data_IF_598795903385
#
_entry.id   IF_598795903385
#
_cell.length_a   1.000
_cell.length_b   1.000
_cell.length_c   1.000
_cell.angle_alpha   90.00
_cell.angle_beta   90.00
_cell.angle_gamma   90.00
#
_symmetry.space_group_name_H-M   'P 1'
#
loop_
_entity.id
_entity.type
_entity.pdbx_description
1 polymer ?
#
# COMPACT_ATOMS: atom_id res chain seq x y z
N UNK A 1 -4.77 36.81 56.36
CA UNK A 1 -3.38 37.99 57.42
C UNK A 1 -2.30 37.96 56.66
N UNK A 2 -1.88 39.03 56.33
CA UNK A 2 -1.10 40.34 56.25
C UNK A 2 -0.01 39.99 55.00
N UNK A 3 0.14 40.69 53.47
CA UNK A 3 0.61 41.93 53.88
C UNK A 3 2.01 41.81 54.02
N UNK A 4 2.84 42.42 52.72
CA UNK A 4 2.89 43.61 52.39
C UNK A 4 3.95 42.97 51.04
N UNK A 5 4.01 44.08 49.63
CA UNK A 5 4.07 45.28 49.67
C UNK A 5 5.99 44.98 49.69
N UNK A 6 6.79 45.98 48.54
CA UNK A 6 6.56 46.69 47.61
C UNK A 6 8.18 47.11 46.84
N UNK A 7 7.79 47.78 45.74
CA UNK A 7 9.06 48.80 45.31
C UNK A 7 9.94 48.57 44.70
N UNK A 8 10.58 48.81 43.30
CA UNK A 8 10.38 49.68 42.22
C UNK A 8 11.68 50.76 42.52
N UNK A 9 12.89 51.26 42.19
CA UNK A 9 13.24 52.18 41.36
C UNK A 9 14.48 52.32 40.28
N UNK A 10 13.66 52.55 38.91
CA UNK A 10 14.40 53.50 38.05
C UNK A 10 16.04 54.01 37.87
N UNK A 11 16.56 53.47 36.55
CA UNK A 11 17.93 53.91 36.49
C UNK A 11 18.23 54.17 35.13
N UNK A 12 18.16 55.27 33.93
CA UNK A 12 18.27 55.29 32.78
C UNK A 12 19.71 55.58 33.07
N UNK A 13 20.44 55.22 31.39
CA UNK A 13 21.63 54.99 30.96
C UNK A 13 21.79 55.53 29.19
N UNK A 14 21.10 56.07 28.37
CA UNK A 14 21.72 56.35 27.43
C UNK A 14 23.29 56.80 26.81
N UNK A 15 23.47 55.99 26.24
CA UNK A 15 25.27 56.32 25.56
C UNK A 15 24.89 55.90 23.84
N UNK A 16 24.85 56.73 23.01
CA UNK A 16 25.10 56.58 21.39
C UNK A 16 26.10 56.86 21.34
N UNK A 17 26.56 55.88 20.41
CA UNK A 17 28.38 55.69 19.34
C UNK A 17 27.60 55.65 17.93
N UNK A 18 27.52 56.58 17.58
CA UNK A 18 27.49 56.27 15.83
C UNK A 18 28.57 56.19 15.58
N UNK A 19 28.92 54.88 14.54
CA UNK A 19 30.95 54.62 13.94
C UNK A 19 29.90 54.61 12.84
N UNK A 20 30.23 55.62 11.22
CA UNK A 20 29.91 55.30 10.24
C UNK A 20 31.45 54.38 9.62
N UNK A 21 30.88 53.42 8.84
CA UNK A 21 31.85 52.87 7.77
C UNK A 21 31.27 52.36 6.27
N UNK A 22 32.00 53.45 5.50
CA UNK A 22 32.17 53.26 3.90
C UNK A 22 31.47 52.09 3.34
N UNK A 23 30.79 52.05 2.05
CA UNK A 23 30.21 51.34 1.43
C UNK A 23 31.40 50.76 0.46
N UNK A 24 31.60 49.88 0.16
CA UNK A 24 32.31 49.05 -1.08
C UNK A 24 31.77 48.33 -1.67
N UNK A 25 30.96 48.55 -2.95
CA UNK A 25 30.03 47.92 -3.38
C UNK A 25 30.93 46.80 -4.49
N UNK A 26 30.55 45.90 -4.74
CA UNK A 26 30.10 45.26 -6.41
C UNK A 26 29.33 43.93 -6.30
N UNK A 27 28.44 44.83 -7.13
CA UNK A 27 27.49 43.95 -8.16
C UNK A 27 27.64 42.58 -8.26
N UNK A 28 26.93 41.69 -8.10
CA UNK A 28 26.67 40.60 -9.28
C UNK A 28 25.24 40.56 -9.15
N UNK A 29 24.49 40.71 -10.37
CA UNK A 29 23.07 40.24 -10.27
C UNK A 29 22.31 39.48 -10.08
N UNK A 30 21.33 39.49 -9.02
CA UNK A 30 20.03 38.46 -9.02
C UNK A 30 19.49 38.25 -10.57
N UNK A 31 20.09 37.20 -10.52
CA UNK A 31 19.19 36.28 -11.77
C UNK A 31 18.40 35.47 -11.17
N UNK A 32 17.04 35.10 -11.67
CA UNK A 32 15.83 34.93 -11.38
C UNK A 32 15.62 33.83 -10.49
N UNK A 33 14.66 33.80 -9.43
CA UNK A 33 13.79 32.52 -9.19
C UNK A 33 13.76 31.85 -9.94
N UNK A 34 14.40 30.73 -10.59
CA UNK A 34 14.02 29.69 -11.52
C UNK A 34 12.99 28.82 -9.99
N UNK A 35 12.22 28.94 -10.30
CA UNK A 35 11.20 27.41 -9.89
C UNK A 35 11.70 26.40 -10.45
N UNK A 36 12.63 25.52 -9.95
CA UNK A 36 12.90 24.81 -10.72
C UNK A 36 12.01 23.33 -9.44
N UNK A 37 11.42 22.58 -10.11
CA UNK A 37 10.49 21.82 -9.97
C UNK A 37 11.41 20.49 -8.88
N UNK A 38 11.41 19.94 -7.67
CA UNK A 38 12.01 19.43 -7.30
C UNK A 38 12.64 18.07 -8.10
N UNK A 39 13.85 17.49 -7.60
CA UNK A 39 14.17 16.83 -8.89
C UNK A 39 15.29 17.13 -10.34
N UNK A 40 15.29 18.39 -10.25
CA UNK A 40 16.04 19.15 -11.26
C UNK A 40 17.69 18.98 -11.24
N UNK A 41 18.32 18.71 -9.83
CA UNK A 41 19.50 18.72 -9.20
C UNK A 41 19.91 17.45 -9.80
N UNK A 42 20.91 17.18 -10.02
CA UNK A 42 22.09 15.66 -9.97
C UNK A 42 21.42 15.17 -8.43
N UNK A 43 21.51 13.67 -8.09
CA UNK A 43 21.72 13.22 -6.72
C UNK A 43 23.07 13.28 -6.36
N UNK A 44 23.14 13.56 -4.90
CA UNK A 44 24.19 13.79 -4.27
C UNK A 44 24.82 12.58 -3.93
N UNK A 45 25.98 12.61 -4.16
CA UNK A 45 27.10 11.73 -3.90
C UNK A 45 28.25 11.80 -3.31
N UNK A 46 28.57 11.03 -2.12
CA UNK A 46 29.14 10.95 -0.94
C UNK A 46 29.79 9.29 -0.55
N UNK A 47 30.77 9.42 0.26
CA UNK A 47 31.64 7.73 0.57
C UNK A 47 30.22 7.16 1.85
N UNK A 48 29.55 8.10 2.37
CA UNK A 48 28.73 8.05 3.55
C UNK A 48 27.36 6.18 3.43
N UNK A 49 27.77 5.63 4.76
CA UNK A 49 27.18 4.68 4.73
C UNK A 49 25.90 4.86 4.52
N UNK A 50 24.95 4.17 4.18
CA UNK A 50 23.43 3.73 4.12
C UNK A 50 22.36 3.60 4.64
N UNK A 51 21.69 4.05 5.46
CA UNK A 51 20.58 3.63 6.12
C UNK A 51 19.29 3.39 5.43
N UNK A 52 18.94 2.05 5.95
CA UNK A 52 17.16 1.63 5.25
C UNK A 52 16.40 0.86 6.39
N UNK A 53 14.84 1.82 6.12
CA UNK A 53 14.33 1.00 7.19
C UNK A 53 13.13 0.43 6.27
N UNK A 54 13.05 -0.65 7.01
CA UNK A 54 11.69 -1.60 6.14
C UNK A 54 10.56 -1.56 7.16
N UNK A 55 9.16 -1.77 6.88
CA UNK A 55 8.18 -2.68 7.65
C UNK A 55 7.97 -3.88 7.57
N UNK A 56 8.95 -5.19 7.74
CA UNK A 56 8.76 -6.37 7.59
C UNK A 56 7.27 -6.88 8.27
N UNK A 57 6.83 -7.98 7.08
CA UNK A 57 5.89 -8.84 7.28
C UNK A 57 6.29 -10.33 8.43
N UNK A 58 7.73 -9.94 8.32
CA UNK A 58 7.97 -11.57 9.32
C UNK A 58 9.16 -11.65 8.86
N UNK A 59 9.87 -12.56 9.59
CA UNK A 59 11.30 -12.98 9.78
C UNK A 59 12.17 -13.66 8.24
N UNK A 60 10.62 -14.13 7.34
CA UNK A 60 11.24 -14.55 5.95
C UNK A 60 11.62 -12.91 4.98
N UNK A 61 11.13 -11.96 5.33
CA UNK A 61 11.25 -10.86 4.73
C UNK A 61 12.46 -10.34 4.91
N UNK A 62 12.70 -10.07 6.16
CA UNK A 62 13.52 -9.31 7.13
C UNK A 62 15.27 -10.02 6.62
N UNK A 63 15.31 -11.38 6.29
CA UNK A 63 16.44 -12.58 6.17
C UNK A 63 16.99 -12.07 4.71
N UNK A 64 15.60 -12.05 3.81
CA UNK A 64 15.89 -11.77 2.21
C UNK A 64 16.60 -10.53 1.48
N UNK A 65 15.47 -9.58 2.92
CA UNK A 65 15.94 -8.69 2.33
C UNK A 65 17.63 -8.12 3.07
N UNK A 66 17.58 -8.30 4.10
CA UNK A 66 19.00 -8.60 4.65
C UNK A 66 20.26 -8.91 4.00
N UNK A 67 19.67 -9.83 2.99
CA UNK A 67 20.90 -11.16 2.38
C UNK A 67 20.90 -10.13 0.97
N UNK A 68 20.28 -9.50 0.72
CA UNK A 68 20.14 -8.64 -0.84
C UNK A 68 20.97 -7.18 -0.28
N UNK A 69 20.81 -6.73 0.72
CA UNK A 69 21.65 -5.74 1.29
C UNK A 69 22.88 -5.66 1.46
N UNK A 70 23.31 -7.23 2.35
CA UNK A 70 24.65 -7.37 1.92
C UNK A 70 25.51 -7.75 0.96
N UNK A 71 24.95 -8.34 0.04
CA UNK A 71 25.51 -8.84 -1.61
C UNK A 71 26.07 -7.48 -2.08
N UNK A 72 24.71 -6.62 -1.92
CA UNK A 72 25.13 -5.33 -2.90
C UNK A 72 25.83 -4.39 -2.07
N UNK A 73 26.12 -4.74 -0.93
CA UNK A 73 27.21 -3.82 -0.26
C UNK A 73 28.33 -4.18 0.13
N UNK A 74 28.85 -5.42 -0.43
CA UNK A 74 30.03 -6.18 -0.99
C UNK A 74 30.15 -6.03 -2.15
N UNK A 75 29.62 -5.87 -2.76
CA UNK A 75 29.87 -5.68 -4.55
C UNK A 75 29.97 -4.01 -5.18
N UNK A 76 29.11 -3.06 -4.29
CA UNK A 76 29.81 -2.02 -4.40
C UNK A 76 30.58 -1.16 -3.59
N UNK A 77 30.60 -1.83 -2.29
CA UNK A 77 31.96 -1.63 -1.41
C UNK A 77 31.19 0.19 -0.23
N UNK A 78 30.13 0.18 -0.58
CA UNK A 78 29.62 1.29 0.19
C UNK A 78 28.27 0.51 1.83
N UNK A 79 28.97 0.73 2.92
CA UNK A 79 28.22 0.23 3.98
C UNK A 79 26.40 0.35 4.02
N UNK A 80 26.14 -0.67 4.12
CA UNK A 80 24.95 0.04 4.68
C UNK A 80 23.99 -0.82 5.63
N UNK A 81 23.15 -0.30 6.07
CA UNK A 81 22.93 -0.53 7.61
C UNK A 81 21.08 -1.11 7.29
N UNK A 82 20.65 -2.28 7.79
CA UNK A 82 19.14 -2.34 7.48
C UNK A 82 18.79 -2.33 8.95
N UNK A 83 17.48 -1.84 9.19
CA UNK A 83 16.89 -1.49 10.47
C UNK A 83 14.97 -2.08 10.05
N UNK A 84 14.66 -2.42 10.89
CA UNK A 84 12.93 -3.04 10.88
C UNK A 84 12.29 -2.31 11.88
N UNK A 85 11.46 -1.58 11.30
CA UNK A 85 10.48 -0.81 11.84
C UNK A 85 9.65 -1.87 12.90
N UNK A 86 9.41 -1.29 13.69
CA UNK A 86 7.82 -2.24 15.05
C UNK A 86 6.26 -1.02 14.22
N UNK A 87 6.94 -0.41 13.92
CA UNK A 87 5.51 1.05 13.42
C UNK A 87 6.28 1.42 12.88
N UNK A 88 6.31 1.37 11.39
CA UNK A 88 6.97 2.09 10.15
C UNK A 88 6.62 3.68 9.85
N UNK A 89 5.30 3.78 9.85
CA UNK A 89 4.75 5.17 9.59
C UNK A 89 5.03 6.10 10.68
N UNK A 90 5.03 5.57 12.43
CA UNK A 90 5.45 6.70 12.99
C UNK A 90 7.27 6.82 13.12
N UNK A 91 7.76 5.52 12.62
CA UNK A 91 9.05 5.47 12.43
C UNK A 91 9.35 6.92 12.05
N UNK A 92 8.70 6.29 10.57
CA UNK A 92 9.13 7.53 9.34
C UNK A 92 9.04 8.88 9.73
N UNK A 93 8.05 9.08 10.74
CA UNK A 93 7.17 10.61 10.89
C UNK A 93 8.52 11.10 11.61
N UNK A 94 9.02 10.13 12.59
CA UNK A 94 9.71 10.81 13.99
C UNK A 94 11.28 11.08 13.22
N UNK A 95 11.29 9.78 12.31
CA UNK A 95 12.38 10.28 11.47
C UNK A 95 13.04 12.00 11.15
N UNK A 96 11.85 12.02 10.18
CA UNK A 96 12.05 13.29 9.04
C UNK A 96 11.42 14.75 10.56
N UNK A 97 10.53 14.36 11.35
CA UNK A 97 10.77 15.88 12.08
C UNK A 97 11.92 15.66 12.97
N UNK A 98 12.93 14.54 13.28
CA UNK A 98 14.04 14.81 13.93
C UNK A 98 15.26 15.37 12.70
N UNK A 99 14.82 15.50 11.57
CA UNK A 99 15.91 15.67 10.61
C UNK A 99 17.17 14.70 10.84
N UNK A 100 16.54 13.22 10.85
CA UNK A 100 17.46 12.12 10.76
C UNK A 100 16.80 10.87 9.90
N UNK A 101 16.03 10.69 9.02
CA UNK A 101 15.47 10.02 7.82
C UNK A 101 16.29 8.56 7.41
N UNK A 102 15.96 8.09 7.57
CA UNK A 102 16.74 6.78 6.88
C UNK A 102 16.85 7.11 5.16
N UNK A 103 18.29 6.43 4.85
CA UNK A 103 18.43 7.10 3.15
C UNK A 103 17.16 6.32 2.43
N UNK A 104 17.05 5.32 2.38
CA UNK A 104 15.95 4.81 2.26
C UNK A 104 14.71 3.75 2.91
N UNK A 105 13.64 3.78 2.42
CA UNK A 105 12.69 2.92 3.51
C UNK A 105 11.52 2.30 2.84
N UNK A 106 10.62 1.86 2.90
CA UNK A 106 9.54 1.64 2.60
C UNK A 106 8.58 2.37 2.49
N UNK A 107 7.69 2.31 1.40
CA UNK A 107 6.76 3.96 1.69
C UNK A 107 5.44 3.40 1.13
N UNK A 108 4.34 3.64 2.03
CA UNK A 108 3.14 2.94 1.29
C UNK A 108 2.27 4.03 0.73
N UNK A 109 1.37 3.75 -0.38
CA UNK A 109 0.50 4.18 -1.22
C UNK A 109 0.19 5.66 -0.53
N UNK A 110 -0.43 5.16 0.79
CA UNK A 110 -1.17 6.59 1.10
C UNK A 110 -0.89 7.30 2.05
N UNK A 111 1.02 7.19 1.91
CA UNK A 111 1.71 8.03 2.81
C UNK A 111 2.27 8.67 1.70
N UNK A 112 2.53 8.24 0.53
CA UNK A 112 3.88 9.19 -0.32
C UNK A 112 3.40 10.53 -0.40
N UNK A 113 1.58 11.30 -0.97
CA UNK A 113 1.20 12.34 -1.45
C UNK A 113 2.11 13.40 -0.10
N UNK A 114 1.86 13.10 1.22
CA UNK A 114 1.91 14.10 2.51
C UNK A 114 3.61 14.02 2.38
N UNK A 115 4.41 12.65 2.30
CA UNK A 115 5.66 13.23 2.20
C UNK A 115 5.97 14.15 0.94
N UNK A 116 5.85 13.74 -0.48
CA UNK A 116 5.98 14.46 -1.48
C UNK A 116 5.44 15.79 -1.39
N UNK A 117 4.53 16.20 -0.67
CA UNK A 117 3.64 17.92 -0.50
C UNK A 117 4.92 18.64 0.29
N UNK A 118 5.37 17.76 1.43
CA UNK A 118 6.35 18.74 2.61
C UNK A 118 7.89 18.82 1.97
N UNK A 119 7.93 18.21 0.58
CA UNK A 119 9.59 18.04 0.23
C UNK A 119 10.26 17.27 0.67
N UNK A 120 10.30 15.93 1.82
CA UNK A 120 10.83 14.82 2.45
C UNK A 120 11.30 13.74 1.81
N UNK A 121 10.82 13.77 0.15
CA UNK A 121 11.29 12.86 -0.83
C UNK A 121 12.01 13.38 -2.00
N UNK A 122 13.04 12.63 -2.05
CA UNK A 122 13.97 12.27 -3.52
C UNK A 122 12.72 12.11 -4.51
N UNK A 123 12.59 12.49 -5.56
CA UNK A 123 12.08 11.81 -7.13
C UNK A 123 13.21 11.29 -7.66
N UNK A 124 13.39 10.26 -7.73
CA UNK A 124 13.98 9.41 -8.59
C UNK A 124 13.86 8.18 -9.21
N UNK A 125 12.61 8.39 -9.61
CA UNK A 125 11.78 6.90 -10.27
C UNK A 125 11.90 7.50 -11.80
N UNK A 126 12.55 8.81 -12.42
CA UNK A 126 12.92 8.93 -14.04
C UNK A 126 14.63 8.88 -14.12
N UNK A 127 14.95 8.19 -12.69
CA UNK A 127 16.42 8.21 -13.16
C UNK A 127 17.13 7.00 -13.29
N UNK A 128 15.86 6.00 -12.94
CA UNK A 128 15.73 4.16 -12.71
C UNK A 128 15.98 3.87 -14.03
N UNK A 129 17.39 3.09 -14.31
CA UNK A 129 17.40 2.42 -15.83
C UNK A 129 16.60 1.46 -15.92
N UNK A 130 15.94 1.04 -15.34
CA UNK A 130 14.91 -0.42 -15.47
C UNK A 130 13.31 0.37 -15.26
N UNK A 131 13.18 1.28 -15.21
CA UNK A 131 11.98 2.04 -14.66
C UNK A 131 11.05 1.71 -16.03
N UNK A 132 11.23 1.78 -17.07
CA UNK A 132 9.89 0.89 -18.39
C UNK A 132 9.82 -0.35 -17.78
N UNK A 133 10.52 -1.18 -17.18
CA UNK A 133 10.40 -2.72 -16.94
C UNK A 133 9.55 -2.84 -15.68
N UNK A 134 9.04 -1.73 -14.83
CA UNK A 134 7.76 -1.79 -13.83
C UNK A 134 6.82 -1.53 -14.59
N UNK A 135 5.61 -2.43 -13.63
CA UNK A 135 4.21 -2.55 -14.42
C UNK A 135 3.33 -1.28 -14.83
N UNK A 136 2.83 -0.67 -15.34
CA UNK A 136 2.55 0.75 -15.28
C UNK A 136 1.38 1.25 -14.69
N UNK A 137 0.36 0.59 -13.74
CA UNK A 137 -0.35 0.71 -12.66
C UNK A 137 0.26 1.15 -11.62
N UNK A 138 1.49 0.32 -11.52
CA UNK A 138 2.80 0.60 -9.99
C UNK A 138 3.22 1.41 -10.41
N UNK A 139 3.61 2.42 -11.54
CA UNK A 139 4.36 3.27 -11.27
C UNK A 139 3.42 4.94 -11.31
N UNK A 140 2.13 4.64 -11.89
CA UNK A 140 0.90 5.52 -11.84
C UNK A 140 0.98 5.81 -10.28
N UNK A 141 0.46 5.00 -9.57
CA UNK A 141 0.45 4.99 -8.11
C UNK A 141 1.92 5.72 -7.23
N UNK A 142 2.77 5.91 -7.84
CA UNK A 142 3.90 6.40 -7.05
C UNK A 142 4.26 7.36 -7.71
N UNK A 143 3.46 8.36 -8.40
CA UNK A 143 3.43 9.40 -9.68
C UNK A 143 2.77 10.16 -8.91
N UNK A 144 2.77 11.17 -8.26
CA UNK A 144 1.92 12.32 -7.81
C UNK A 144 2.43 13.67 -8.97
N UNK A 145 1.58 13.99 -9.06
CA UNK A 145 2.07 15.41 -10.00
C UNK A 145 3.02 15.63 -11.03
N UNK A 146 2.82 14.50 -11.76
CA UNK A 146 3.07 14.09 -13.06
C UNK A 146 4.79 13.44 -12.91
N UNK A 147 5.23 13.02 -11.11
CA UNK A 147 6.56 13.27 -10.84
C UNK A 147 6.63 11.57 -10.45
N UNK A 148 7.19 10.82 -11.25
CA UNK A 148 7.52 9.72 -10.54
C UNK A 148 8.38 9.38 -9.26
N UNK A 149 8.17 9.61 -7.85
CA UNK A 149 9.11 9.83 -6.70
C UNK A 149 9.78 8.25 -6.52
N UNK A 150 9.38 7.06 -6.66
CA UNK A 150 9.98 5.50 -6.18
C UNK A 150 9.57 4.53 -6.83
N UNK A 151 10.66 3.60 -7.04
CA UNK A 151 10.48 2.38 -7.21
C UNK A 151 9.46 1.44 -6.68
N UNK A 152 8.42 1.03 -7.33
CA UNK A 152 7.70 -0.28 -6.75
C UNK A 152 8.44 -1.48 -5.79
N UNK A 153 8.34 -1.72 -4.56
CA UNK A 153 9.11 -2.75 -4.86
C UNK A 153 9.00 -4.04 -4.84
N UNK A 154 7.55 -4.65 -4.93
CA UNK A 154 6.48 -5.50 -5.22
C UNK A 154 5.19 -5.75 -5.34
N UNK A 155 4.28 -6.21 -5.60
CA UNK A 155 2.81 -6.12 -5.23
C UNK A 155 2.23 -7.25 -5.24
N UNK A 156 0.49 -6.92 -4.78
CA UNK A 156 -0.34 -7.84 -4.56
C UNK A 156 -1.70 -7.72 -5.16
N UNK A 157 -2.36 -8.42 -5.80
CA UNK A 157 -3.90 -8.25 -6.08
C UNK A 157 -4.63 -9.55 -5.04
N UNK A 158 -5.94 -9.07 -5.11
CA UNK A 158 -6.69 -9.96 -4.71
C UNK A 158 -7.44 -11.31 -5.43
N UNK A 159 -7.39 -12.18 -4.76
CA UNK A 159 -7.85 -13.33 -5.37
C UNK A 159 -9.07 -14.10 -4.79
N UNK A 160 -9.79 -15.18 -5.64
CA UNK A 160 -10.56 -16.13 -4.90
C UNK A 160 -9.81 -17.20 -4.17
N UNK A 161 -9.74 -17.51 -3.16
CA UNK A 161 -9.22 -18.15 -2.17
C UNK A 161 -10.10 -19.47 -2.01
N UNK A 162 -9.70 -20.88 -2.62
CA UNK A 162 -10.83 -22.05 -2.40
C UNK A 162 -10.52 -22.84 -1.05
N UNK A 163 -11.08 -23.42 -0.42
CA UNK A 163 -10.97 -24.67 0.37
C UNK A 163 -10.96 -26.07 -0.29
N UNK A 164 -10.01 -26.94 -0.94
CA UNK A 164 -10.36 -27.48 -1.91
C UNK A 164 -11.00 -29.12 -1.87
N UNK A 165 -10.97 -28.65 -0.29
CA UNK A 165 -11.84 -30.10 0.52
C UNK A 165 -13.36 -29.75 0.57
N UNK A 166 -13.79 -28.81 1.32
CA UNK A 166 -14.79 -28.34 0.98
C UNK A 166 -16.04 -28.19 0.09
N UNK A 167 -15.08 -27.63 -1.35
CA UNK A 167 -15.22 -27.69 -2.67
C UNK A 167 -15.85 -28.85 -3.61
N UNK A 168 -14.95 -29.82 -2.86
CA UNK A 168 -14.92 -32.06 -3.16
C UNK A 168 -16.48 -31.96 -2.92
N UNK A 169 -16.00 -32.19 -1.62
CA UNK A 169 -17.68 -32.22 -0.08
C UNK A 169 -18.86 -31.61 -0.91
N UNK A 170 -18.91 -30.57 -1.18
CA UNK A 170 -19.67 -30.10 -2.32
C UNK A 170 -20.13 -30.62 -3.36
N UNK A 171 -19.23 -31.35 -3.86
CA UNK A 171 -19.68 -32.24 -5.17
C UNK A 171 -19.45 -31.31 -6.20
N UNK A 172 -18.78 -29.94 -5.98
CA UNK A 172 -18.15 -29.07 -7.00
C UNK A 172 -16.63 -29.52 -7.94
N UNK A 173 -16.64 -28.73 -8.64
CA UNK A 173 -15.31 -29.55 -10.11
C UNK A 173 -14.87 -28.00 -10.53
N UNK A 174 -13.46 -27.46 -11.13
CA UNK A 174 -13.46 -26.40 -11.62
C UNK A 174 -14.08 -25.84 -13.12
N UNK A 175 -15.07 -26.83 -12.96
CA UNK A 175 -15.97 -26.32 -13.87
C UNK A 175 -17.19 -25.48 -13.56
N UNK A 176 -17.33 -25.65 -12.14
CA UNK A 176 -18.31 -24.45 -10.97
C UNK A 176 -17.51 -23.55 -10.71
N UNK A 177 -16.13 -23.19 -11.21
CA UNK A 177 -15.29 -21.30 -10.57
C UNK A 177 -16.54 -20.61 -11.27
N UNK A 178 -16.71 -20.09 -10.08
CA UNK A 178 -17.67 -18.51 -10.38
C UNK A 178 -16.99 -17.77 -11.28
N UNK A 179 -17.53 -17.27 -12.44
CA UNK A 179 -17.48 -16.37 -13.50
C UNK A 179 -18.60 -14.93 -13.18
N UNK A 180 -19.33 -15.23 -12.63
CA UNK A 180 -19.88 -14.00 -12.47
C UNK A 180 -20.35 -13.91 -10.79
N UNK A 181 -20.93 -12.57 -10.55
CA UNK A 181 -21.72 -12.28 -9.32
C UNK A 181 -22.90 -13.31 -8.69
N UNK A 182 -23.23 -13.43 -10.05
CA UNK A 182 -24.48 -15.01 -9.83
C UNK A 182 -24.07 -16.54 -9.68
N UNK A 183 -23.50 -16.71 -10.29
CA UNK A 183 -22.51 -17.60 -9.90
C UNK A 183 -21.65 -17.96 -8.64
N UNK A 184 -21.19 -16.78 -7.98
CA UNK A 184 -20.39 -16.77 -6.81
C UNK A 184 -21.59 -16.66 -5.51
N UNK A 185 -22.57 -15.87 -5.96
CA UNK A 185 -23.45 -16.11 -5.43
C UNK A 185 -24.33 -17.42 -4.87
N UNK A 186 -23.97 -18.57 -6.02
CA UNK A 186 -24.84 -19.91 -6.26
C UNK A 186 -24.08 -20.74 -5.31
N UNK A 187 -22.66 -20.60 -5.79
CA UNK A 187 -21.69 -21.14 -5.23
C UNK A 187 -21.15 -21.10 -3.73
N UNK A 188 -21.81 -19.88 -2.96
CA UNK A 188 -21.14 -19.70 -1.96
C UNK A 188 -22.38 -20.51 -0.80
N UNK A 189 -23.84 -20.17 -1.82
CA UNK A 189 -24.84 -21.21 -1.03
C UNK A 189 -24.87 -22.35 -0.62
N UNK A 190 -23.94 -22.95 -1.83
CA UNK A 190 -23.86 -24.38 -1.80
C UNK A 190 -23.10 -25.17 -0.96
N UNK A 191 -21.79 -23.92 -0.74
CA UNK A 191 -20.48 -24.37 0.20
C UNK A 191 -21.50 -23.77 1.78
N UNK A 192 -23.02 -23.39 1.60
CA UNK A 192 -22.77 -22.63 2.93
C UNK A 192 -23.48 -24.24 4.01
N UNK A 193 -22.67 -24.50 5.27
CA UNK A 193 -23.54 -25.14 5.73
C UNK A 193 -24.01 -24.37 7.18
N UNK A 194 -24.13 -25.47 8.39
CA UNK A 194 -24.56 -25.20 9.54
C UNK A 194 -22.84 -24.78 10.49
N UNK A 195 -21.95 -25.66 9.90
CA UNK A 195 -20.39 -24.95 10.48
C UNK A 195 -20.14 -24.17 9.82
N UNK A 196 -19.60 -23.90 8.33
CA UNK A 196 -19.11 -22.64 7.73
C UNK A 196 -19.91 -21.93 6.69
N UNK A 197 -19.56 -20.77 6.31
CA UNK A 197 -20.02 -20.17 5.33
C UNK A 197 -19.19 -19.90 4.16
N UNK A 198 -20.34 -19.83 2.99
CA UNK A 198 -19.88 -20.33 1.76
C UNK A 198 -18.42 -19.07 1.64
N UNK A 199 -18.44 -18.07 1.62
CA UNK A 199 -17.27 -16.87 1.90
C UNK A 199 -17.26 -15.85 2.79
N UNK A 200 -16.19 -15.48 3.01
CA UNK A 200 -15.80 -15.11 4.36
C UNK A 200 -14.70 -13.68 3.78
N UNK A 201 -14.62 -12.81 3.93
CA UNK A 201 -13.39 -11.74 3.94
C UNK A 201 -13.89 -10.36 4.87
N UNK A 202 -12.67 -9.73 5.05
CA UNK A 202 -12.68 -8.58 6.01
C UNK A 202 -13.78 -7.26 5.76
N UNK A 203 -13.70 -6.76 7.01
CA UNK A 203 -15.05 -5.62 6.63
C UNK A 203 -14.64 -4.54 6.67
N UNK A 204 -13.62 -4.52 5.54
CA UNK A 204 -12.77 -3.29 5.32
C UNK A 204 -12.94 -3.23 3.60
N UNK A 205 -12.58 -1.50 3.28
CA UNK A 205 -12.28 -1.53 1.46
C UNK A 205 -11.56 -1.73 0.99
N UNK A 206 -10.79 -2.41 2.13
CA UNK A 206 -9.93 -3.47 0.98
C UNK A 206 -9.90 -4.31 0.67
N UNK A 207 -10.85 -5.41 0.88
CA UNK A 207 -11.84 -6.24 0.29
C UNK A 207 -12.94 -6.06 -0.37
N UNK A 208 -14.03 -5.21 0.31
CA UNK A 208 -15.29 -4.94 -0.16
C UNK A 208 -14.96 -4.38 -1.39
N UNK A 209 -14.10 -2.97 -1.79
CA UNK A 209 -13.86 -2.17 -2.58
C UNK A 209 -13.65 -3.08 -3.61
N UNK A 210 -13.24 -4.32 -4.13
CA UNK A 210 -13.18 -5.34 -5.32
C UNK A 210 -14.54 -5.44 -6.12
N UNK A 211 -15.81 -5.89 -5.01
CA UNK A 211 -17.15 -5.58 -5.48
C UNK A 211 -17.06 -3.97 -6.04
N UNK A 212 -16.73 -3.19 -5.69
CA UNK A 212 -16.93 -1.44 -6.38
C UNK A 212 -16.71 -1.49 -7.73
N UNK A 213 -15.25 -2.26 -7.47
CA UNK A 213 -14.10 -2.23 -9.04
C UNK A 213 -14.83 -3.25 -9.70
N UNK A 214 -15.42 -3.99 -9.59
CA UNK A 214 -16.20 -4.81 -10.72
C UNK A 214 -17.52 -4.42 -11.18
N UNK A 215 -18.42 -3.69 -9.95
CA UNK A 215 -19.30 -2.79 -10.30
C UNK A 215 -18.53 -2.41 -11.39
N UNK A 216 -18.04 -1.41 -11.91
CA UNK A 216 -17.24 -0.06 -12.50
C UNK A 216 -17.22 0.92 -11.58
N UNK A 217 -17.45 0.96 -10.05
CA UNK A 217 -16.95 1.89 -9.55
C UNK A 217 -15.42 1.87 -8.89
N UNK A 218 -15.66 3.20 -7.56
CA UNK A 218 -14.22 3.05 -6.98
C UNK A 218 -14.41 4.16 -5.61
N UNK A 219 -13.23 4.59 -5.38
CA UNK A 219 -13.58 5.90 -4.43
C UNK A 219 -13.32 6.91 -4.96
N UNK A 220 -12.05 7.23 -5.95
CA UNK A 220 -11.93 8.55 -6.71
C UNK A 220 -11.75 7.83 -8.11
N UNK A 221 -12.11 8.55 -9.23
CA UNK A 221 -11.46 8.22 -10.28
C UNK A 221 -11.82 10.35 -11.27
N UNK A 222 -10.50 10.24 -11.79
CA UNK A 222 -10.01 11.30 -12.37
C UNK A 222 -9.93 12.40 -11.73
N UNK A 223 -9.30 12.61 -10.30
CA UNK A 223 -9.39 13.42 -9.61
C UNK A 223 -10.48 13.75 -8.45
N UNK A 224 -11.91 13.06 -9.28
CA UNK A 224 -12.88 13.24 -8.01
C UNK A 224 -13.19 12.44 -7.06
N UNK A 225 -13.78 12.57 -6.23
CA UNK A 225 -14.44 11.46 -5.47
C UNK A 225 -16.28 11.19 -6.41
N UNK A 226 -16.16 10.14 -5.87
CA UNK A 226 -17.17 8.71 -6.60
C UNK A 226 -17.80 8.02 -6.00
N UNK A 227 -17.41 7.65 -4.34
CA UNK A 227 -18.03 7.13 -3.54
C UNK A 227 -19.27 6.27 -3.25
N UNK A 228 -20.43 7.58 -3.68
CA UNK A 228 -21.78 7.71 -3.96
C UNK A 228 -22.27 7.70 -5.17
N UNK A 229 -21.77 6.80 -6.34
CA UNK A 229 -22.16 6.83 -7.28
C UNK A 229 -22.97 5.18 -7.33
N UNK A 230 -23.78 5.29 -8.04
CA UNK A 230 -24.75 4.00 -8.62
C UNK A 230 -24.31 2.43 -8.31
N UNK A 231 -23.44 2.40 -8.89
CA UNK A 231 -22.14 1.34 -9.32
C UNK A 231 -21.80 0.88 -7.57
N UNK A 232 -21.17 1.66 -7.16
CA UNK A 232 -20.56 1.72 -5.59
C UNK A 232 -22.00 1.11 -4.28
N UNK A 233 -22.80 1.87 -4.77
CA UNK A 233 -24.42 1.41 -4.18
C UNK A 233 -24.99 0.10 -4.15
N UNK A 234 -24.76 -0.53 -5.91
CA UNK A 234 -25.43 -1.69 -6.27
C UNK A 234 -23.97 -2.63 -5.49
N UNK A 235 -22.72 -2.64 -5.18
CA UNK A 235 -21.80 -3.29 -5.06
C UNK A 235 -22.20 -4.00 -3.25
N UNK A 236 -22.34 -2.47 -2.95
CA UNK A 236 -22.46 -2.67 -1.10
C UNK A 236 -23.69 -3.29 -0.92
N UNK A 237 -24.93 -3.44 -1.70
CA UNK A 237 -26.11 -3.93 -2.18
C UNK A 237 -26.18 -5.15 -1.65
N UNK A 238 -25.32 -6.05 -3.32
CA UNK A 238 -25.11 -6.67 -3.49
C UNK A 238 -24.33 -7.84 -1.80
N UNK A 239 -23.29 -7.47 -1.75
CA UNK A 239 -22.75 -7.92 -0.50
C UNK A 239 -23.27 -7.51 0.92
N UNK A 240 -24.08 -6.87 0.81
CA UNK A 240 -25.11 -6.59 2.19
C UNK A 240 -26.17 -7.72 1.84
N UNK A 241 -26.98 -8.00 1.07
CA UNK A 241 -28.15 -9.11 0.85
C UNK A 241 -27.39 -10.07 1.07
N UNK A 242 -26.04 -10.85 0.70
CA UNK A 242 -25.26 -12.01 0.95
C UNK A 242 -25.11 -12.28 2.49
N UNK A 243 -24.57 -11.25 3.47
CA UNK A 243 -24.28 -11.42 4.99
C UNK A 243 -25.76 -11.47 5.32
N UNK A 244 -26.80 -10.44 4.80
CA UNK A 244 -28.26 -10.79 5.45
C UNK A 244 -28.47 -12.35 5.25
N UNK A 245 -28.85 -13.15 3.94
CA UNK A 245 -28.56 -14.45 3.77
C UNK A 245 -27.90 -15.10 4.70
N UNK A 246 -26.72 -14.82 5.05
CA UNK A 246 -25.89 -15.60 5.94
C UNK A 246 -24.66 -16.58 5.02
N UNK A 247 -25.15 -16.65 3.37
CA UNK A 247 -23.93 -17.06 2.30
C UNK A 247 -22.57 -16.21 2.46
N UNK A 248 -22.47 -14.81 2.92
CA UNK A 248 -21.54 -14.18 2.85
C UNK A 248 -21.30 -13.61 4.61
N UNK A 249 -19.73 -13.82 5.23
CA UNK A 249 -19.67 -13.03 6.66
C UNK A 249 -18.30 -12.30 6.43
N UNK A 250 -18.50 -11.18 7.32
CA UNK A 250 -17.13 -10.82 7.76
C UNK A 250 -16.86 -11.95 8.54
N UNK A 251 -14.70 -12.15 8.38
CA UNK A 251 -14.29 -12.90 9.29
C UNK A 251 -14.14 -12.72 10.35
N UNK A 252 -14.65 -11.82 11.28
CA UNK A 252 -14.92 -11.38 12.80
C UNK A 252 -16.05 -12.10 13.06
N UNK A 253 -17.23 -12.40 12.19
CA UNK A 253 -18.49 -12.98 12.51
C UNK A 253 -18.47 -14.33 12.79
N UNK A 254 -17.21 -14.79 11.87
CA UNK A 254 -17.24 -16.51 11.68
C UNK A 254 -16.13 -16.83 12.82
N UNK A 255 -15.89 -15.85 13.42
CA UNK A 255 -14.62 -16.02 14.75
C UNK A 255 -12.93 -15.73 14.81
N UNK A 256 -12.69 -15.45 13.22
CA UNK A 256 -11.78 -14.86 12.87
C UNK A 256 -11.27 -13.77 12.28
N UNK A 257 -9.79 -13.20 12.80
CA UNK A 257 -9.43 -12.25 12.69
C UNK A 257 -9.41 -11.49 11.05
N UNK A 258 -9.08 -12.56 10.24
CA UNK A 258 -9.00 -12.06 8.77
C UNK A 258 -9.32 -12.92 8.07
N UNK A 259 -9.44 -12.93 6.70
CA UNK A 259 -9.95 -13.95 5.57
C UNK A 259 -9.21 -15.61 5.61
N UNK A 260 -7.50 -15.37 5.56
CA UNK A 260 -6.75 -16.64 5.99
C UNK A 260 -7.13 -17.26 6.94
N UNK A 261 -7.41 -16.64 8.38
CA UNK A 261 -7.27 -17.54 9.15
C UNK A 261 -8.85 -18.29 9.40
N UNK A 262 -9.53 -17.50 8.79
CA UNK A 262 -11.39 -18.01 8.49
C UNK A 262 -11.28 -19.40 7.61
N UNK A 263 -10.50 -19.32 6.38
CA UNK A 263 -10.00 -20.60 5.35
C UNK A 263 -9.25 -21.56 6.76
N UNK A 264 -8.39 -21.31 7.09
CA UNK A 264 -7.54 -22.01 7.90
C UNK A 264 -8.00 -22.59 9.03
N UNK A 265 -8.72 -22.42 9.69
CA UNK A 265 -9.65 -22.64 10.67
C UNK A 265 -11.15 -23.54 9.74
N UNK A 266 -11.66 -23.34 8.99
CA UNK A 266 -12.42 -23.92 8.44
C UNK A 266 -13.47 -23.45 8.06
N UNK A 267 -13.73 -21.81 8.61
CA UNK A 267 -15.24 -21.51 9.22
C UNK A 267 -15.53 -20.78 8.12
N UNK A 268 -15.20 -20.37 6.70
CA UNK A 268 -15.00 -20.51 5.40
C UNK A 268 -14.69 -21.62 4.39
N UNK A 269 -15.29 -21.18 3.19
CA UNK A 269 -15.23 -22.38 2.12
C UNK A 269 -14.10 -21.38 1.23
N UNK A 270 -14.48 -20.32 1.63
CA UNK A 270 -14.30 -19.53 0.26
C UNK A 270 -13.37 -18.30 0.82
N UNK A 271 -12.31 -17.68 0.81
CA UNK A 271 -11.98 -16.30 0.74
C UNK A 271 -11.45 -15.36 -0.47
N UNK A 272 -11.92 -13.86 0.14
CA UNK A 272 -11.01 -12.94 -0.51
C UNK A 272 -9.36 -12.24 0.45
N UNK A 273 -8.87 -13.00 -0.45
CA UNK A 273 -7.04 -12.63 -0.04
C UNK A 273 -6.35 -12.22 -1.00
N UNK A 274 -5.22 -11.48 -0.49
CA UNK A 274 -3.98 -11.27 -1.21
C UNK A 274 -2.99 -12.60 -1.12
N UNK A 275 -1.94 -12.41 -2.07
CA UNK A 275 -0.88 -13.75 -2.39
C UNK A 275 -0.33 -14.27 -0.92
N UNK A 276 -0.20 -12.94 -0.03
CA UNK A 276 0.31 -12.95 1.52
C UNK A 276 -0.36 -14.15 2.48
N UNK A 277 -1.81 -14.83 1.28
CA UNK A 277 -2.08 -15.81 2.62
C UNK A 277 -1.43 -16.78 1.93
N UNK A 278 -0.53 -17.10 1.14
CA UNK A 278 0.16 -18.32 0.91
C UNK A 278 1.27 -18.87 2.40
N UNK A 279 2.23 -17.84 2.42
CA UNK A 279 2.72 -18.09 3.66
C UNK A 279 1.84 -17.91 5.17
N UNK A 280 0.68 -17.93 5.35
CA UNK A 280 -0.35 -17.84 6.19
C UNK A 280 -0.35 -19.66 6.02
N UNK A 281 -0.97 -19.88 4.83
CA UNK A 281 -1.47 -21.64 4.85
C UNK A 281 -0.18 -22.22 4.92
N UNK A 282 1.13 -21.75 4.46
CA UNK A 282 2.50 -22.90 4.63
C UNK A 282 2.75 -23.36 6.07
N UNK A 283 2.82 -21.97 6.93
CA UNK A 283 2.81 -22.03 8.17
C UNK A 283 2.17 -22.32 9.12
N UNK A 284 0.66 -21.75 8.92
CA UNK A 284 0.33 -22.07 10.23
C UNK A 284 -1.14 -22.93 9.92
N UNK A 285 -1.42 -23.56 8.50
CA UNK A 285 -2.21 -23.89 8.40
C UNK A 285 -2.01 -25.20 7.37
N UNK A 286 -0.98 -25.71 7.09
CA UNK A 286 -0.22 -26.72 6.34
C UNK A 286 -1.39 -27.70 5.95
N UNK A 287 -1.98 -27.94 6.81
CA UNK A 287 -3.04 -29.10 6.21
C UNK A 287 -4.23 -28.93 5.31
N UNK A 288 -4.37 -27.55 4.99
CA UNK A 288 -5.59 -27.02 4.70
C UNK A 288 -5.32 -27.00 3.46
N UNK A 289 -5.71 -27.71 2.16
CA UNK A 289 -5.48 -27.91 0.76
C UNK A 289 -6.05 -26.47 0.31
N UNK A 290 -5.86 -25.94 -0.44
CA UNK A 290 -6.22 -24.63 -0.92
C UNK A 290 -6.00 -24.31 -2.80
N UNK A 291 -7.30 -23.66 -3.51
CA UNK A 291 -6.62 -23.49 -4.81
C UNK A 291 -7.07 -21.92 -5.07
N UNK A 292 -6.44 -21.40 -5.89
CA UNK A 292 -6.50 -20.07 -6.49
C UNK A 292 -7.55 -20.18 -7.67
N UNK A 293 -8.63 -19.00 -7.62
CA UNK A 293 -9.01 -18.59 -9.18
C UNK A 293 -8.84 -16.99 -8.89
N UNK A 294 -9.40 -16.81 -10.07
CA UNK A 294 -9.46 -14.77 -10.47
C UNK A 294 -11.09 -15.00 -9.78
N UNK A 295 -10.83 -13.47 -9.12
CA UNK A 295 -12.54 -12.95 -9.04
C UNK A 295 -13.53 -13.11 -9.76
N UNK A 296 -14.49 -13.35 -9.57
CA UNK A 296 -15.74 -13.11 -10.81
C UNK A 296 -15.89 -11.53 -11.40
N UNK A 297 -16.65 -11.80 -12.40
CA UNK A 297 -16.77 -10.21 -13.37
C UNK A 297 -17.93 -10.33 -12.22
N UNK A 298 -18.14 -8.65 -11.96
CA UNK A 298 -19.50 -8.10 -11.89
C UNK A 298 -20.24 -7.30 -13.22
N UNK A 299 -21.10 -6.67 -12.78
CA UNK A 299 -21.92 -5.68 -13.79
C UNK A 299 -21.14 -5.12 -14.54
N UNK A 300 -19.94 -4.36 -13.72
CA UNK A 300 -18.66 -3.65 -14.65
C UNK A 300 -17.67 -4.22 -15.30
N UNK A 301 -17.16 -5.80 -15.61
CA UNK A 301 -16.47 -6.28 -15.72
C UNK A 301 -15.53 -6.90 -14.67
N UNK A 302 -14.49 -7.06 -15.18
CA UNK A 302 -13.08 -7.53 -13.83
C UNK A 302 -13.16 -6.92 -13.23
N UNK A 303 -12.61 -6.64 -11.77
CA UNK A 303 -12.25 -5.90 -10.74
C UNK A 303 -11.57 -6.43 -9.63
N UNK A 304 -10.68 -6.38 -9.06
CA UNK A 304 -9.37 -6.32 -7.75
C UNK A 304 -9.02 -5.41 -7.47
N UNK A 305 -8.45 -5.33 -6.54
CA UNK A 305 -7.74 -3.97 -5.59
C UNK A 305 -5.89 -4.54 -5.76
N UNK A 306 -5.82 -3.68 -6.01
CA UNK A 306 -3.78 -3.79 -6.33
C UNK A 306 -3.13 -2.98 -4.46
N UNK A 307 -2.15 -3.50 -4.19
CA UNK A 307 -1.58 -3.22 -2.96
C UNK A 307 -0.10 -3.15 -3.58
N UNK A 308 0.78 -2.48 -3.08
CA UNK A 308 2.54 -2.51 -3.44
C UNK A 308 2.99 -1.24 -2.35
N UNK A 309 4.02 -1.59 -1.43
CA UNK A 309 5.00 -0.48 -1.53
C UNK A 309 6.12 0.28 -2.24
N UNK A 310 6.83 0.94 -2.14
CA UNK A 310 7.64 1.42 -2.55
C UNK A 310 8.83 2.07 -2.00
N UNK A 311 10.30 1.89 -2.74
CA UNK A 311 11.91 2.02 -2.10
C UNK A 311 11.57 3.54 -1.96
N UNK A 312 10.92 4.58 -1.26
CA UNK A 312 11.49 5.68 -0.69
C UNK A 312 12.78 6.55 -0.41
N UNK A 313 13.26 7.65 -1.01
CA UNK A 313 14.48 8.09 -0.47
C UNK A 313 14.21 9.46 -0.03
N UNK A 314 14.92 9.66 0.89
CA UNK A 314 15.12 10.81 1.65
C UNK A 314 15.77 12.12 1.08
N UNK A 315 14.86 13.25 0.68
CA UNK A 315 15.41 14.41 -0.22
C UNK A 315 16.80 14.62 0.28
N UNK A 316 17.25 14.94 1.98
CA UNK A 316 18.08 15.02 2.81
C UNK A 316 19.16 13.74 3.08
N UNK A 317 19.65 12.96 2.29
CA UNK A 317 19.97 11.81 2.13
C UNK A 317 21.44 11.94 1.46
N UNK A 318 22.90 12.10 2.00
CA UNK A 318 24.05 12.87 1.16
C UNK A 318 24.28 12.07 0.19
N UNK A 319 23.67 11.14 0.09
CA UNK A 319 24.46 9.67 -0.83
C UNK A 319 23.50 9.22 -1.65
N UNK A 320 22.92 10.22 -2.57
CA UNK A 320 21.53 9.42 -3.07
C UNK A 320 21.84 8.51 -4.13
N UNK A 321 22.84 8.41 -4.95
CA UNK A 321 23.54 7.89 -6.14
C UNK A 321 23.96 6.54 -5.56
N UNK A 322 24.42 6.18 -4.43
CA UNK A 322 24.38 4.87 -3.92
C UNK A 322 23.25 4.17 -4.00
N UNK A 323 22.07 5.44 -2.99
CA UNK A 323 20.62 4.88 -2.73
C UNK A 323 19.82 4.14 -4.00
N UNK A 324 20.46 5.01 -4.76
CA UNK A 324 19.21 4.58 -6.57
C UNK A 324 19.72 3.18 -6.77
N UNK A 325 21.39 3.21 -6.94
CA UNK A 325 21.93 1.91 -7.66
C UNK A 325 21.83 0.34 -6.33
N UNK A 326 21.24 1.13 -5.13
CA UNK A 326 20.69 -0.49 -4.54
C UNK A 326 19.15 -0.61 -4.82
N UNK A 327 18.29 0.33 -4.84
CA UNK A 327 16.78 0.44 -5.39
C UNK A 327 17.09 -0.80 -6.74
N UNK A 328 17.80 -0.29 -7.64
CA UNK A 328 18.07 -0.99 -9.26
C UNK A 328 18.51 -2.09 -8.96
N UNK A 329 19.34 -2.65 -7.77
CA UNK A 329 19.88 -3.95 -7.42
C UNK A 329 18.31 -4.97 -7.20
N UNK A 330 17.61 -4.06 -5.49
CA UNK A 330 16.67 -4.60 -4.82
C UNK A 330 15.50 -4.46 -6.03
N UNK A 331 15.52 -4.23 -7.13
CA UNK A 331 14.06 -4.27 -7.89
C UNK A 331 14.90 -4.79 -9.55
N UNK A 332 16.15 -5.71 -9.26
CA UNK A 332 16.27 -6.37 -10.49
C UNK A 332 15.79 -7.62 -10.96
N UNK A 333 15.68 -7.98 -11.75
CA UNK A 333 14.73 -9.73 -11.73
C UNK A 333 15.35 -10.84 -10.86
N UNK A 334 16.71 -10.60 -10.33
CA UNK A 334 17.12 -12.21 -9.91
C UNK A 334 16.82 -11.51 -7.89
N UNK A 335 16.73 -10.56 -7.98
CA UNK A 335 16.37 -9.87 -6.54
C UNK A 335 15.39 -10.20 -6.21
N UNK A 336 14.08 -9.81 -7.30
CA UNK A 336 12.67 -9.70 -7.05
C UNK A 336 12.01 -11.13 -6.98
N UNK A 337 13.00 -12.84 -8.07
CA UNK A 337 12.52 -13.52 -7.83
C UNK A 337 13.34 -14.03 -6.36
N UNK A 338 14.00 -13.99 -5.89
CA UNK A 338 14.93 -14.42 -4.09
C UNK A 338 13.36 -13.97 -3.56
N UNK A 339 13.20 -12.73 -3.26
CA UNK A 339 11.97 -12.29 -2.89
C UNK A 339 10.63 -13.07 -2.87
N UNK A 340 10.48 -12.96 -3.86
CA UNK A 340 8.92 -14.33 -4.09
C UNK A 340 9.01 -15.36 -3.45
N UNK A 341 10.53 -15.59 -3.60
CA UNK A 341 10.60 -17.22 -3.49
C UNK A 341 10.78 -17.37 -1.71
N UNK A 342 11.50 -16.32 -1.20
CA UNK A 342 11.87 -16.64 0.22
C UNK A 342 10.47 -15.88 0.77
N UNK A 343 9.15 -15.04 0.84
CA UNK A 343 8.38 -14.73 1.46
C UNK A 343 6.90 -14.22 0.44
N UNK A 344 6.90 -14.64 -0.85
CA UNK A 344 5.98 -14.70 -1.15
C UNK A 344 5.59 -13.58 -2.44
N UNK A 345 5.69 -12.27 -2.00
CA UNK A 345 5.13 -11.59 -2.84
C UNK A 345 5.58 -11.06 -4.18
N UNK A 346 4.65 -10.90 -5.33
CA UNK A 346 5.08 -10.88 -6.54
C UNK A 346 6.17 -9.95 -7.03
N UNK A 347 6.55 -9.87 -8.19
CA UNK A 347 7.64 -9.23 -8.68
C UNK A 347 6.61 -7.60 -9.39
N UNK A 348 7.49 -6.94 -8.71
CA UNK A 348 7.12 -5.37 -9.03
C UNK A 348 7.15 -5.08 -11.22
N UNK A 349 8.35 -6.21 -11.98
CA UNK A 349 8.99 -5.95 -12.93
C UNK A 349 7.97 -6.90 -13.81
N UNK A 350 7.99 -6.04 -15.21
CA UNK A 350 7.53 -7.33 -16.21
C UNK A 350 8.16 -8.57 -17.02
N UNK A 351 9.43 -8.43 -16.76
CA UNK A 351 10.75 -9.04 -16.97
C UNK A 351 10.84 -10.42 -16.51
N UNK A 352 10.28 -10.51 -15.04
CA UNK A 352 10.31 -12.03 -13.67
C UNK A 352 9.12 -12.34 -14.25
N UNK A 353 8.30 -11.76 -14.87
CA UNK A 353 6.35 -12.26 -14.38
C UNK A 353 6.27 -13.62 -15.17
N UNK A 354 6.91 -13.91 -16.18
CA UNK A 354 7.30 -15.57 -16.95
C UNK A 354 7.94 -16.78 -15.48
N UNK A 355 8.92 -15.79 -15.26
CA UNK A 355 9.60 -17.00 -14.02
C UNK A 355 8.79 -17.28 -13.25
N UNK A 356 8.29 -16.24 -12.43
CA UNK A 356 7.55 -16.09 -11.51
C UNK A 356 6.21 -16.91 -11.75
N UNK A 357 5.57 -16.80 -12.78
CA UNK A 357 4.34 -17.89 -13.08
C UNK A 357 4.71 -19.06 -13.30
N UNK A 358 6.22 -19.80 -13.80
CA UNK A 358 6.64 -20.61 -13.55
C UNK A 358 6.66 -21.52 -12.47
N UNK A 359 7.69 -20.92 -11.92
CA UNK A 359 7.62 -21.45 -10.43
C UNK A 359 6.31 -21.57 -9.70
N UNK A 360 5.36 -20.55 -9.63
CA UNK A 360 3.74 -20.67 -8.77
C UNK A 360 3.18 -20.52 -10.30
N UNK A 361 2.57 -21.65 -10.75
CA UNK A 361 1.80 -21.94 -11.38
C UNK A 361 0.35 -22.21 -10.79
N UNK A 362 -0.18 -22.62 -9.66
CA UNK A 362 -1.33 -21.99 -8.83
C UNK A 362 -1.43 -20.69 -8.21
N UNK A 363 -0.60 -19.89 -8.62
CA UNK A 363 -0.67 -18.27 -8.06
C UNK A 363 -1.21 -17.43 -9.15
N UNK A 364 -1.08 -18.36 -10.14
CA UNK A 364 -1.26 -17.23 -11.83
C UNK A 364 -2.60 -16.25 -11.38
N UNK A 365 -3.48 -16.52 -10.94
CA UNK A 365 -5.00 -15.81 -10.69
C UNK A 365 -4.59 -14.20 -9.83
N UNK A 366 -3.55 -14.71 -9.31
CA UNK A 366 -3.03 -13.54 -8.71
C UNK A 366 -2.23 -12.30 -9.56
N UNK A 367 -1.37 -12.96 -10.27
CA UNK A 367 -0.91 -12.15 -11.43
C UNK A 367 -1.26 -11.32 -11.84
N UNK A 368 -2.65 -12.14 -12.75
CA UNK A 368 -3.91 -12.17 -13.60
C UNK A 368 -4.35 -10.78 -13.37
N UNK A 369 -4.89 -10.99 -12.09
CA UNK A 369 -5.21 -9.41 -11.62
C UNK A 369 -4.80 -7.92 -11.70
N UNK A 370 -3.50 -8.11 -12.39
CA UNK A 370 -2.66 -6.85 -12.15
C UNK A 370 -3.05 -6.21 -13.61
N UNK A 371 -3.55 -6.85 -14.57
CA UNK A 371 -4.21 -6.11 -15.69
C UNK A 371 -5.27 -4.92 -15.34
N UNK A 372 -6.38 -5.21 -14.35
CA UNK A 372 -7.50 -4.87 -13.86
C UNK A 372 -7.70 -4.60 -12.62
N UNK A 373 -6.81 -4.20 -11.86
CA UNK A 373 -6.77 -3.91 -10.64
C UNK A 373 -6.81 -2.52 -10.33
N UNK A 374 -7.32 -2.28 -9.56
CA UNK A 374 -7.52 -0.99 -8.97
C UNK A 374 -6.61 -0.51 -7.77
N UNK A 375 -6.18 0.86 -7.31
CA UNK A 375 -5.97 0.74 -6.03
C UNK A 375 -6.56 1.97 -4.98
N UNK A 376 -6.44 1.75 -3.99
CA UNK A 376 -6.87 2.82 -2.85
C UNK A 376 -6.58 3.98 -3.10
N UNK A 377 -7.42 4.63 -2.69
CA UNK A 377 -7.06 6.50 -2.68
C UNK A 377 -5.58 6.56 -1.89
N UNK A 378 -4.87 7.48 -2.61
CA UNK A 378 -3.56 8.08 -2.48
C UNK A 378 -3.06 9.43 -2.05
N UNK A 379 -4.50 10.11 -2.25
CA UNK A 379 -4.49 11.47 -1.55
C UNK A 379 -3.86 11.84 -0.28
N UNK A 380 -3.58 12.95 -0.01
CA UNK A 380 -3.05 13.37 1.27
C UNK A 380 -4.62 13.14 2.21
N UNK A 381 -4.69 12.61 3.36
CA UNK A 381 -6.16 12.54 4.30
C UNK A 381 -6.84 10.79 3.74
N UNK A 382 -6.34 10.53 2.95
CA UNK A 382 -6.69 9.07 2.28
C UNK A 382 -6.61 7.90 3.40
N UNK A 383 -6.20 7.63 4.36
CA UNK A 383 -6.03 7.06 5.18
C UNK A 383 -7.03 7.20 6.22
N UNK A 384 -7.56 8.32 6.93
CA UNK A 384 -8.37 8.48 7.89
C UNK A 384 -9.96 8.56 6.61
N UNK A 385 -10.65 8.76 6.42
CA UNK A 385 -11.08 8.29 5.43
C UNK A 385 -11.51 6.92 4.90
N UNK A 386 -10.47 6.16 4.69
CA UNK A 386 -10.59 4.66 4.70
C UNK A 386 -11.02 3.95 5.90
N UNK A 387 -10.38 4.57 6.74
CA UNK A 387 -10.56 4.27 8.18
C UNK A 387 -11.21 3.99 8.98
N UNK A 388 -12.69 5.30 8.37
CA UNK A 388 -13.90 5.72 8.76
C UNK A 388 -14.69 5.02 7.75
N UNK A 389 -14.25 4.64 6.52
CA UNK A 389 -15.38 4.15 5.88
C UNK A 389 -15.54 2.70 6.11
N UNK A 390 -13.98 1.81 6.56
CA UNK A 390 -14.30 0.59 7.33
C UNK A 390 -14.86 0.38 8.47
N UNK A 391 -15.04 1.62 9.44
CA UNK A 391 -16.30 1.23 10.37
C UNK A 391 -17.19 1.10 10.52
N UNK A 392 -17.86 2.02 9.06
CA UNK A 392 -18.69 1.85 8.58
C UNK A 392 -19.18 0.45 7.91
N UNK A 393 -18.53 0.14 7.53
CA UNK A 393 -18.43 -1.11 6.61
C UNK A 393 -19.29 -2.51 7.43
N UNK A 394 -18.11 -2.22 9.03
CA UNK A 394 -18.52 -3.27 10.19
C UNK A 394 -20.25 -3.24 10.60
N UNK A 395 -20.86 -2.60 10.01
CA UNK A 395 -22.28 -2.43 10.25
C UNK A 395 -23.25 -2.37 9.08
N UNK A 396 -22.46 -3.00 7.84
CA UNK A 396 -23.22 -2.68 6.71
C UNK A 396 -24.48 -4.21 6.29
N UNK A 397 -24.39 -5.31 7.59
CA UNK A 397 -25.47 -6.15 7.58
C UNK A 397 -26.60 -5.49 7.73
N UNK A 398 -27.04 -4.50 8.68
CA UNK A 398 -28.15 -3.80 9.25
C UNK A 398 -28.03 -2.44 8.65
N UNK A 399 -26.82 -1.50 8.08
CA UNK A 399 -26.76 -0.22 7.48
C UNK A 399 -27.51 0.01 6.07
N UNK A 400 -27.28 1.36 5.74
CA UNK A 400 -28.07 1.40 4.38
C UNK A 400 -26.40 1.96 3.84
N UNK A 401 -26.13 1.40 2.29
CA UNK A 401 -25.81 1.30 1.32
C UNK A 401 -25.11 2.61 0.86
N UNK A 402 -26.01 3.20 0.80
CA UNK A 402 -26.28 4.59 -0.15
C UNK A 402 -25.83 5.58 1.47
N UNK A 403 -25.95 5.68 2.29
CA UNK A 403 -25.91 6.29 3.65
C UNK A 403 -24.06 6.71 3.88
N UNK A 404 -24.09 5.40 4.00
CA UNK A 404 -22.30 4.58 4.31
C UNK A 404 -21.59 5.62 3.05
N UNK A 405 -22.30 5.04 1.89
CA UNK A 405 -21.27 5.67 0.66
C UNK A 405 -21.60 7.18 0.48
N UNK A 406 -22.91 7.89 0.69
CA UNK A 406 -22.66 9.58 1.25
C UNK A 406 -21.79 10.14 1.76
N UNK A 407 -21.56 9.64 3.26
CA UNK A 407 -20.86 9.82 4.33
C UNK A 407 -19.61 9.97 3.59
N UNK A 408 -18.88 9.07 3.22
CA UNK A 408 -17.19 8.72 2.40
C UNK A 408 -17.46 9.77 1.46
N UNK A 409 -18.10 10.20 0.78
CA UNK A 409 -18.07 11.09 -0.33
C UNK A 409 -18.24 12.27 0.01
N UNK A 410 -18.56 12.47 1.15
CA UNK A 410 -18.94 14.06 1.63
C UNK A 410 -17.01 14.35 2.10
N UNK A 411 -16.24 13.20 2.72
CA UNK A 411 -15.37 12.98 3.49
C UNK A 411 -13.99 13.12 2.31
N UNK A 412 -14.19 12.02 1.04
CA UNK A 412 -13.65 12.45 0.37
C UNK A 412 -13.59 13.76 -0.44
N UNK A 413 -14.81 14.28 -1.03
CA UNK A 413 -14.57 15.30 -1.40
C UNK A 413 -13.85 16.49 -0.65
N UNK A 414 -13.43 16.31 0.44
CA UNK A 414 -12.85 17.43 1.30
C UNK A 414 -11.04 17.15 1.03
N UNK A 415 -10.83 16.17 0.40
CA UNK A 415 -9.41 15.86 0.51
C UNK A 415 -8.56 15.81 -1.23
N UNK A 416 -10.10 15.88 -1.90
CA UNK A 416 -9.23 15.46 -3.49
C UNK A 416 -9.58 17.02 -4.46
N UNK A 417 -9.70 18.02 -3.58
CA UNK A 417 -10.01 19.38 -3.98
C UNK A 417 -8.34 20.10 -4.63
#
# INVERSE_FOLDING_TARGET
>A
MTRHTTRAVLGTGAVLLASTLVLAGCGSGFAGDDDAAPGAEGLTSSDDALTVLIGSSGDAETEAVQAAVDAWSKESGTDVSLQVASDLGQELSQGFAAGEPADLFYLSTDQIAGFASNGSLQAYGDQLSNKDDFYPSLVENFTIDDTFYCAPKDFSTLALVINTQMWTDAGLTDADLPKSWDDLAAVAKTLTTADHVGLAFGAEYQRVGTFMAQAGGGLVSDGAAIADDDANIEALTYVKSHLEDGTFAFAKDVGAGWGGEALGKGAAAMVIEGNWITGAMSNDYSSVGYTVAELPEGPGGKGTLQFTNCWGMAADSPNQQAALELVEYLTGADSQLAFSTAFGPMPSIQSAADAWTTDNPDLAPFLAGAEYAQFPPNQDGATDVIADFNAQLETLKSGDPAAILGSVQINLEAIVE
#
